data_IF_117799294758
#
_entry.id   IF_117799294758
#
_cell.length_a   1.000
_cell.length_b   1.000
_cell.length_c   1.000
_cell.angle_alpha   90.00
_cell.angle_beta   90.00
_cell.angle_gamma   90.00
#
_symmetry.space_group_name_H-M   'P 1'
#
loop_
_entity.id
_entity.type
_entity.pdbx_description
1 polymer ?
#
# COMPACT_ATOMS: atom_id res chain seq x y z
N UNK A 1 7.31 9.47 -6.21
CA UNK A 1 6.99 10.60 -6.13
C UNK A 1 8.10 11.27 -6.83
N UNK A 2 8.15 12.04 -8.06
CA UNK A 2 9.19 12.49 -9.01
C UNK A 2 9.30 14.56 -8.33
N UNK A 3 10.02 15.08 -8.05
CA UNK A 3 9.98 16.37 -7.91
C UNK A 3 10.16 17.10 -9.20
N UNK A 4 9.10 18.22 -9.35
CA UNK A 4 9.85 19.31 -10.55
C UNK A 4 10.97 19.84 -11.00
N UNK A 5 11.78 20.17 -11.46
CA UNK A 5 12.61 21.47 -11.61
C UNK A 5 12.34 22.57 -11.15
N UNK A 6 10.90 23.05 -10.70
CA UNK A 6 10.35 24.50 -10.66
C UNK A 6 10.66 24.55 -9.03
N UNK A 7 10.18 23.46 -8.70
CA UNK A 7 9.96 23.50 -6.82
C UNK A 7 11.70 23.74 -5.96
N UNK A 8 12.73 23.82 -6.71
CA UNK A 8 13.59 23.96 -6.03
C UNK A 8 13.45 25.67 -4.79
N UNK A 9 13.88 24.45 -3.44
CA UNK A 9 13.94 25.59 -2.19
C UNK A 9 12.73 26.29 -2.01
N UNK A 10 11.40 25.69 -2.64
CA UNK A 10 10.09 25.60 -1.95
C UNK A 10 9.83 24.48 -1.35
N UNK A 11 9.39 24.94 0.25
CA UNK A 11 9.06 23.58 1.21
C UNK A 11 8.38 23.10 0.66
N UNK A 12 7.70 21.43 1.02
CA UNK A 12 6.59 20.65 0.82
C UNK A 12 5.67 20.75 1.31
N UNK A 13 4.62 21.37 0.35
CA UNK A 13 3.42 21.86 0.73
C UNK A 13 2.88 20.77 1.83
N UNK A 14 2.52 21.38 3.09
CA UNK A 14 2.30 20.56 3.91
C UNK A 14 0.58 20.92 4.48
N UNK A 15 -0.08 19.46 4.40
CA UNK A 15 -1.92 19.75 4.48
C UNK A 15 -2.04 19.42 6.05
N UNK A 16 -2.73 19.93 6.79
CA UNK A 16 -3.01 19.79 7.78
C UNK A 16 -4.20 19.10 8.13
N UNK A 17 -4.28 17.80 8.46
CA UNK A 17 -5.90 17.45 8.55
C UNK A 17 -5.98 16.80 9.86
N UNK A 18 -6.94 17.30 11.25
CA UNK A 18 -7.35 17.32 12.40
C UNK A 18 -7.62 15.91 12.73
N UNK A 19 -8.37 15.46 11.32
CA UNK A 19 -9.17 14.25 11.81
C UNK A 19 -9.13 13.53 11.08
N UNK A 20 -9.63 11.56 11.15
CA UNK A 20 -9.48 10.71 9.79
C UNK A 20 -10.75 11.09 9.00
N UNK A 21 -10.62 11.18 7.48
CA UNK A 21 -11.61 10.89 6.93
C UNK A 21 -12.42 9.48 7.31
N UNK A 22 -11.93 8.05 7.13
CA UNK A 22 -11.92 7.08 7.18
C UNK A 22 -11.39 6.14 8.49
N UNK A 23 -12.06 5.22 9.28
CA UNK A 23 -11.38 4.46 10.12
C UNK A 23 -12.08 3.18 10.16
N UNK A 24 -11.32 1.97 10.27
CA UNK A 24 -12.22 0.50 9.78
C UNK A 24 -11.10 -0.02 11.00
N UNK A 25 -11.78 -1.55 11.64
CA UNK A 25 -11.27 -2.71 12.33
C UNK A 25 -10.88 -3.80 11.41
N UNK A 26 -12.02 -3.95 10.76
CA UNK A 26 -12.46 -5.16 10.18
C UNK A 26 -11.91 -5.73 9.50
N UNK A 27 -10.71 -4.76 8.56
CA UNK A 27 -9.77 -5.68 7.69
C UNK A 27 -9.31 -7.15 7.96
N UNK A 28 -8.58 -6.69 9.38
CA UNK A 28 -7.84 -7.70 10.01
C UNK A 28 -7.98 -7.83 11.23
N UNK A 29 -7.79 -9.16 11.24
CA UNK A 29 -7.96 -9.85 13.27
C UNK A 29 -6.76 -9.16 14.33
N UNK A 30 -5.27 -8.47 13.54
CA UNK A 30 -3.98 -8.36 14.36
C UNK A 30 -4.01 -7.20 13.65
N UNK A 31 -2.64 -6.89 14.70
CA UNK A 31 -2.35 -5.58 14.15
C UNK A 31 -1.72 -5.27 12.37
N UNK A 32 -1.38 -4.25 12.08
CA UNK A 32 -1.51 -3.95 10.75
C UNK A 32 0.06 -3.56 10.64
N UNK A 33 1.14 -4.32 10.18
CA UNK A 33 2.90 -3.62 10.06
C UNK A 33 3.38 -3.15 8.64
N UNK A 34 2.55 -3.29 7.46
CA UNK A 34 2.50 -2.94 6.18
C UNK A 34 1.30 -2.60 5.69
N UNK A 35 0.94 -1.15 4.98
CA UNK A 35 0.15 -0.64 3.95
C UNK A 35 0.61 -0.18 2.98
N UNK A 36 0.29 0.18 2.06
CA UNK A 36 0.39 0.68 0.93
C UNK A 36 -0.91 0.98 -0.04
N UNK A 37 -0.94 2.65 -0.23
CA UNK A 37 -1.71 2.97 -1.13
C UNK A 37 -1.80 2.04 -2.89
N UNK A 38 -2.88 1.84 -3.38
CA UNK A 38 -2.52 1.15 -4.82
C UNK A 38 -3.73 1.39 -5.72
N UNK A 39 -3.12 2.69 -6.37
CA UNK A 39 -4.71 3.30 -7.27
C UNK A 39 -5.72 3.61 -6.10
N UNK A 40 -7.42 3.37 -6.42
CA UNK A 40 -8.18 3.47 -5.51
C UNK A 40 -8.21 2.39 -3.92
N UNK A 41 -7.33 1.38 -4.40
CA UNK A 41 -7.45 0.28 -3.54
C UNK A 41 -6.26 0.58 -1.90
N UNK A 42 -6.54 0.05 -0.90
CA UNK A 42 -5.68 0.04 -0.04
C UNK A 42 -4.93 -1.35 -0.18
N UNK A 43 -3.25 -1.31 -0.09
CA UNK A 43 -2.84 -2.74 0.18
C UNK A 43 -2.58 -3.08 1.60
N UNK A 44 -3.13 -3.67 2.20
CA UNK A 44 -2.37 -4.45 3.81
C UNK A 44 -1.96 -5.42 4.57
N UNK A 45 -0.91 -5.76 5.11
CA UNK A 45 -0.54 -7.06 5.56
C UNK A 45 -0.80 -7.04 6.99
N UNK A 46 -0.87 -8.29 7.47
CA UNK A 46 -1.19 -8.28 9.17
C UNK A 46 -0.41 -9.54 9.56
N UNK A 47 -0.71 -10.45 10.48
CA UNK A 47 -0.29 -11.92 11.02
C UNK A 47 -0.94 -13.05 10.14
N UNK A 48 -2.11 -13.09 8.83
CA UNK A 48 -2.80 -13.92 8.50
C UNK A 48 -2.32 -14.59 7.30
N UNK A 49 -1.00 -14.50 7.50
CA UNK A 49 -0.17 -15.43 6.32
C UNK A 49 -0.77 -15.24 4.83
N UNK A 50 -1.68 -13.38 4.73
CA UNK A 50 -1.93 -12.98 3.63
C UNK A 50 -1.54 -11.59 3.76
N UNK A 51 -1.73 -10.89 2.62
CA UNK A 51 -1.98 -9.39 2.10
C UNK A 51 -3.00 -9.26 1.90
N UNK A 52 -3.76 -8.31 1.97
CA UNK A 52 -5.24 -7.52 1.95
C UNK A 52 -5.33 -6.50 0.76
N UNK A 53 -5.83 -6.60 -0.18
CA UNK A 53 -6.53 -5.55 -0.92
C UNK A 53 -7.67 -5.12 -0.63
N UNK A 54 -8.38 -4.06 -0.35
CA UNK A 54 -9.57 -3.40 -0.06
C UNK A 54 -9.81 -2.53 -0.22
N UNK A 55 -11.08 -1.49 -0.26
CA UNK A 55 -11.09 -0.27 -0.04
C UNK A 55 -12.34 -0.13 0.67
N UNK A 56 -12.44 1.50 1.21
CA UNK A 56 -13.46 2.03 2.10
C UNK A 56 -14.62 1.73 1.10
N UNK A 57 -16.03 1.96 1.83
CA UNK A 57 -17.27 1.54 0.63
C UNK A 57 -17.29 0.27 0.68
N UNK A 58 -18.89 0.28 0.02
CA UNK A 58 -19.46 -1.27 -0.36
C UNK A 58 -18.77 -1.48 -2.07
N UNK A 59 -18.79 -2.51 -2.30
CA UNK A 59 -18.24 -3.11 -3.88
C UNK A 59 -18.94 -2.60 -5.33
N UNK A 60 -20.63 -2.14 -4.72
CA UNK A 60 -21.25 -1.18 -5.52
C UNK A 60 -21.06 0.09 -5.39
N UNK A 61 -20.69 0.68 -4.54
CA UNK A 61 -19.98 2.16 -4.17
C UNK A 61 -19.16 2.37 -5.56
N UNK A 62 -19.36 2.07 -6.78
CA UNK A 62 -18.74 2.74 -7.90
C UNK A 62 -18.13 4.15 -7.34
N UNK A 63 -17.37 4.98 -7.97
CA UNK A 63 -16.63 6.34 -8.09
C UNK A 63 -17.31 7.46 -8.07
N UNK A 64 -18.93 6.91 -8.12
CA UNK A 64 -20.15 7.68 -8.92
C UNK A 64 -20.91 8.22 -7.71
N UNK A 65 -20.36 7.59 -6.04
CA UNK A 65 -21.15 8.71 -4.92
C UNK A 65 -19.81 9.20 -4.07
N UNK A 66 -18.90 10.01 -5.14
CA UNK A 66 -18.60 11.31 -4.47
C UNK A 66 -19.77 12.21 -4.93
N UNK A 67 -20.44 12.60 -3.77
CA UNK A 67 -21.44 13.19 -3.67
C UNK A 67 -20.97 14.55 -4.68
N UNK A 68 -21.26 14.29 -6.25
CA UNK A 68 -21.52 15.48 -7.28
C UNK A 68 -22.04 16.83 -6.71
N UNK A 69 -21.11 17.60 -5.68
CA UNK A 69 -21.65 19.08 -5.66
C UNK A 69 -20.76 19.57 -6.97
N UNK A 70 -21.48 19.51 -8.60
CA UNK A 70 -21.33 20.53 -9.32
C UNK A 70 -22.25 20.74 -10.32
N UNK A 71 -23.39 21.40 -9.76
CA UNK A 71 -23.98 22.18 -10.92
C UNK A 71 -23.82 23.92 -10.42
N UNK A 72 -22.59 23.95 -10.02
CA UNK A 72 -22.33 25.67 -9.83
C UNK A 72 -21.06 26.04 -10.46
N UNK A 73 -21.52 27.34 -11.18
CA UNK A 73 -20.45 27.65 -12.55
C UNK A 73 -18.95 28.04 -12.15
N UNK A 74 -17.99 28.04 -13.05
CA UNK A 74 -16.00 27.72 -12.56
C UNK A 74 -15.86 29.12 -11.44
N UNK A 75 -16.02 29.02 -10.41
CA UNK A 75 -15.28 29.77 -9.72
C UNK A 75 -13.74 29.45 -9.27
N UNK A 76 -12.90 30.19 -9.69
CA UNK A 76 -11.56 30.11 -9.92
C UNK A 76 -10.20 29.73 -8.46
N UNK A 77 -10.68 28.38 -7.67
CA UNK A 77 -9.89 28.18 -6.57
C UNK A 77 -10.08 26.69 -6.75
N UNK A 78 -9.05 26.16 -8.13
CA UNK A 78 -8.22 25.01 -8.33
C UNK A 78 -6.77 24.81 -7.18
N UNK A 79 -7.27 23.77 -6.05
CA UNK A 79 -6.34 23.35 -4.93
C UNK A 79 -5.53 22.33 -6.01
N UNK A 80 -4.94 22.27 -6.78
CA UNK A 80 -4.06 21.48 -7.64
C UNK A 80 -2.43 22.05 -6.83
N UNK A 81 -2.12 21.06 -5.70
CA UNK A 81 -0.74 20.69 -5.02
C UNK A 81 -0.12 19.52 -5.94
N UNK A 82 0.47 19.85 -7.23
CA UNK A 82 1.54 18.95 -8.11
C UNK A 82 0.40 18.06 -9.04
N UNK A 83 -0.82 18.51 -9.23
CA UNK A 83 -1.82 17.74 -10.36
C UNK A 83 -2.62 16.80 -9.69
N UNK A 84 -2.63 16.55 -8.06
CA UNK A 84 -3.23 16.38 -7.41
C UNK A 84 -4.70 16.66 -6.99
N UNK A 85 -5.78 16.59 -7.43
CA UNK A 85 -7.17 16.71 -6.67
C UNK A 85 -7.36 16.58 -5.55
N UNK A 86 -7.14 17.73 -4.40
CA UNK A 86 -7.39 16.83 -3.10
C UNK A 86 -9.24 17.18 -2.79
N UNK A 87 -9.78 16.28 -1.86
CA UNK A 87 -11.53 15.84 -1.54
C UNK A 87 -11.46 17.77 -0.92
N UNK A 88 -12.88 18.05 -1.78
CA UNK A 88 -13.25 19.13 -1.32
C UNK A 88 -13.61 19.96 -0.04
N UNK A 89 -13.50 18.97 0.86
CA UNK A 89 -13.30 19.41 2.36
C UNK A 89 -11.77 19.83 2.57
N UNK A 90 -10.79 19.31 1.80
CA UNK A 90 -9.58 20.38 2.31
C UNK A 90 -9.42 21.53 1.63
N UNK A 91 -9.99 22.08 1.04
CA UNK A 91 -10.45 23.61 1.10
C UNK A 91 -10.68 24.57 2.32
N UNK A 92 -9.71 25.75 1.99
CA UNK A 92 -9.30 26.90 3.19
C UNK A 92 -10.84 26.87 3.53
N UNK A 93 -11.21 27.55 4.84
CA UNK A 93 -12.74 27.59 5.63
C UNK A 93 -13.04 28.81 5.23
N UNK A 94 -14.28 28.59 4.37
CA UNK A 94 -15.00 30.26 3.49
C UNK A 94 -16.56 29.70 3.79
N UNK A 95 -17.09 31.15 4.26
CA UNK A 95 -18.29 30.73 5.30
C UNK A 95 -19.61 30.00 4.21
N UNK A 96 -20.08 28.88 4.72
CA UNK A 96 -21.16 28.61 3.78
C UNK A 96 -22.27 29.52 3.96
N UNK A 97 -23.25 29.92 2.87
CA UNK A 97 -24.29 30.17 2.82
C UNK A 97 -25.31 29.53 1.82
N UNK A 98 -25.61 28.09 2.15
CA UNK A 98 -27.09 28.01 1.41
C UNK A 98 -27.81 26.87 2.44
N UNK A 99 -29.29 26.45 1.69
CA UNK A 99 -30.02 26.18 2.52
C UNK A 99 -29.85 24.21 2.78
N UNK A 100 -30.36 24.08 3.74
CA UNK A 100 -30.49 22.73 4.67
C UNK A 100 -30.35 21.36 4.02
N UNK A 101 -29.12 20.91 3.64
CA UNK A 101 -28.75 19.55 2.81
C UNK A 101 -28.79 18.96 4.41
N UNK A 102 -28.87 17.37 4.28
CA UNK A 102 -29.04 16.52 5.36
C UNK A 102 -27.60 17.08 6.51
N UNK A 103 -27.47 17.24 7.96
CA UNK A 103 -26.24 17.84 8.72
C UNK A 103 -25.39 16.89 8.21
N UNK A 104 -24.19 17.50 7.38
CA UNK A 104 -23.15 16.23 7.26
C UNK A 104 -22.68 16.14 8.37
N UNK A 105 -21.95 14.57 8.96
CA UNK A 105 -21.60 14.37 10.20
C UNK A 105 -20.73 15.17 10.49
N UNK A 106 -20.45 15.27 12.22
CA UNK A 106 -19.67 15.97 12.61
C UNK A 106 -18.25 16.17 12.05
N UNK A 107 -17.54 17.35 11.97
CA UNK A 107 -15.88 16.70 11.66
C UNK A 107 -15.20 16.78 12.81
N UNK A 108 -15.16 14.87 12.62
CA UNK A 108 -14.16 14.19 13.25
C UNK A 108 -14.85 13.21 14.29
N UNK A 109 -16.08 13.24 13.80
CA UNK A 109 -16.70 11.99 14.29
C UNK A 109 -16.07 10.65 12.98
N UNK A 110 -15.59 10.00 13.09
CA UNK A 110 -15.00 8.45 12.31
C UNK A 110 -16.43 7.85 11.84
N UNK A 111 -17.38 7.84 10.75
CA UNK A 111 -18.11 7.50 10.92
C UNK A 111 -17.69 5.71 10.44
N UNK A 112 -18.43 4.98 10.71
CA UNK A 112 -18.25 3.33 10.83
C UNK A 112 -18.71 3.23 9.19
N UNK A 113 -17.86 2.70 8.06
CA UNK A 113 -17.77 3.02 7.24
C UNK A 113 -17.23 1.65 6.70
N UNK A 114 -18.56 0.65 6.50
CA UNK A 114 -18.42 -0.70 5.55
C UNK A 114 -17.04 -0.94 4.88
N UNK A 115 -16.15 -2.05 5.10
CA UNK A 115 -14.93 -2.23 3.72
C UNK A 115 -15.40 -3.28 3.05
N UNK A 116 -14.70 -3.36 2.04
CA UNK A 116 -15.07 -4.47 0.87
C UNK A 116 -13.39 -4.78 0.78
N UNK A 117 -13.31 -6.01 1.21
CA UNK A 117 -12.19 -6.75 0.49
C UNK A 117 -12.29 -6.98 -0.84
N UNK A 118 -11.68 -6.92 -1.33
CA UNK A 118 -11.16 -7.23 -3.11
C UNK A 118 -11.06 -8.71 -3.01
N UNK A 119 -9.81 -8.75 -3.00
CA UNK A 119 -8.49 -10.20 -2.38
C UNK A 119 -8.31 -10.02 -0.76
N UNK A 120 -7.85 -11.73 -0.83
CA UNK A 120 -6.78 -11.64 0.13
C UNK A 120 -5.40 -12.62 -0.80
N UNK A 121 -4.33 -12.27 -0.79
CA UNK A 121 -3.15 -12.62 -1.35
C UNK A 121 -2.30 -13.52 -0.79
N UNK A 122 -2.70 -15.15 -0.09
CA UNK A 122 -2.36 -16.10 0.28
C UNK A 122 -0.39 -15.80 0.49
N UNK A 123 0.21 -16.10 1.46
CA UNK A 123 1.65 -15.94 1.64
C UNK A 123 2.00 -17.05 2.98
N UNK A 124 2.25 -18.05 2.75
CA UNK A 124 2.77 -18.71 3.79
C UNK A 124 3.71 -18.12 4.62
N UNK A 125 4.19 -18.35 5.69
CA UNK A 125 5.43 -18.42 6.49
C UNK A 125 5.48 -16.55 6.49
N UNK A 126 4.76 -15.66 6.42
CA UNK A 126 4.77 -14.36 6.42
C UNK A 126 3.68 -13.80 7.68
N UNK A 127 3.75 -14.47 9.07
CA UNK A 127 2.75 -14.07 10.27
C UNK A 127 4.12 -13.43 10.77
N UNK A 128 5.98 -13.62 10.63
CA UNK A 128 6.14 -12.69 11.63
C UNK A 128 5.47 -11.21 11.30
N UNK A 129 5.97 -10.38 12.42
CA UNK A 129 5.93 -8.95 12.64
C UNK A 129 6.96 -8.18 11.89
N UNK A 130 6.27 -6.67 11.30
CA UNK A 130 7.59 -5.89 10.65
C UNK A 130 8.15 -6.48 9.33
N UNK A 131 7.40 -7.44 8.23
CA UNK A 131 7.79 -7.40 7.48
C UNK A 131 7.15 -6.44 6.12
N UNK A 132 7.62 -6.15 5.29
CA UNK A 132 7.34 -4.44 4.85
C UNK A 132 7.25 -5.09 3.24
N UNK A 133 6.46 -5.43 2.70
CA UNK A 133 5.97 -5.20 0.83
C UNK A 133 6.66 -4.10 0.59
N UNK A 134 7.00 -4.33 -1.06
CA UNK A 134 6.71 -2.91 -1.41
C UNK A 134 5.93 -3.23 -3.02
N UNK A 135 5.69 -2.12 -3.86
CA UNK A 135 4.67 -2.35 -4.54
C UNK A 135 5.31 -1.66 -5.90
N UNK A 136 5.40 -2.07 -7.59
CA UNK A 136 5.86 -1.52 -8.14
C UNK A 136 5.14 -0.63 -8.84
N UNK A 137 4.49 0.43 -8.73
CA UNK A 137 2.93 0.96 -9.51
C UNK A 137 2.93 1.00 -10.95
N UNK A 138 3.95 0.81 -11.56
CA UNK A 138 4.27 1.35 -13.12
C UNK A 138 3.86 0.00 -14.12
N UNK A 139 4.36 -0.98 -13.36
CA UNK A 139 4.10 -2.51 -13.57
C UNK A 139 3.20 -3.95 -12.77
N UNK A 140 2.99 -2.73 -11.86
CA UNK A 140 1.81 -3.14 -10.90
C UNK A 140 2.01 -4.95 -10.34
N UNK A 141 2.92 -4.73 -9.93
CA UNK A 141 3.81 -5.90 -9.12
C UNK A 141 3.92 -5.81 -7.66
N UNK A 142 3.17 -6.55 -6.76
CA UNK A 142 3.58 -6.34 -5.41
C UNK A 142 4.25 -7.58 -4.92
N UNK A 143 5.58 -7.31 -4.21
CA UNK A 143 6.49 -8.14 -3.39
C UNK A 143 6.65 -8.28 -1.99
N UNK A 144 6.10 -9.36 -1.92
CA UNK A 144 6.42 -9.40 -0.26
C UNK A 144 7.84 -10.70 0.36
N UNK A 145 8.27 -11.03 1.55
CA UNK A 145 9.31 -11.80 1.46
C UNK A 145 8.63 -12.70 2.47
N UNK A 146 9.06 -13.84 2.71
CA UNK A 146 9.07 -14.42 4.18
C UNK A 146 9.60 -14.03 5.34
N UNK A 147 8.87 -14.21 6.47
CA UNK A 147 9.04 -13.74 7.76
C UNK A 147 9.90 -15.10 8.65
N UNK A 148 9.48 -16.62 8.05
CA UNK A 148 9.83 -17.66 8.98
C UNK A 148 10.09 -18.47 7.98
N UNK A 149 10.33 -19.73 8.46
CA UNK A 149 11.18 -20.76 7.11
C UNK A 149 11.94 -20.47 5.98
N UNK A 150 11.96 -21.37 5.10
CA UNK A 150 13.18 -20.78 3.87
C UNK A 150 12.38 -19.30 3.35
N UNK A 151 13.26 -18.99 3.05
CA UNK A 151 13.85 -17.39 2.29
C UNK A 151 13.05 -16.97 0.89
N UNK A 152 12.05 -16.79 0.76
CA UNK A 152 11.51 -16.95 -0.82
C UNK A 152 10.70 -15.33 -0.81
N UNK A 153 10.70 -14.83 -1.95
CA UNK A 153 9.70 -13.48 -2.49
C UNK A 153 8.67 -14.14 -3.14
N UNK A 154 7.27 -13.76 -2.80
CA UNK A 154 6.15 -13.71 -3.32
C UNK A 154 6.06 -12.72 -4.24
N UNK A 155 5.63 -12.61 -5.42
CA UNK A 155 5.34 -11.53 -6.63
C UNK A 155 3.74 -11.85 -6.93
N UNK A 156 2.75 -10.63 -6.91
CA UNK A 156 1.56 -11.02 -7.34
C UNK A 156 1.61 -10.31 -9.01
N UNK A 157 0.98 -10.01 -9.71
CA UNK A 157 0.70 -9.45 -10.77
C UNK A 157 -0.74 -8.84 -10.48
N UNK A 158 -0.96 -7.61 -10.16
CA UNK A 158 -2.06 -6.34 -10.11
C UNK A 158 -2.86 -5.92 -10.90
N UNK A 159 -2.51 -6.13 -12.14
CA UNK A 159 -3.17 -5.48 -13.30
C UNK A 159 -4.36 -5.22 -13.30
N UNK A 160 -4.87 -6.59 -13.09
CA UNK A 160 -6.16 -6.50 -13.04
C UNK A 160 -6.77 -7.11 -12.11
N UNK A 161 -7.27 -7.03 -10.49
CA UNK A 161 -7.05 -7.42 -9.21
C UNK A 161 -8.41 -7.95 -9.40
N UNK A 162 -9.69 -7.18 -9.87
CA UNK A 162 -10.86 -7.11 -9.70
C UNK A 162 -11.73 -8.37 -10.36
N UNK A 163 -10.56 -8.85 -11.53
CA UNK A 163 -11.48 -9.59 -12.78
C UNK A 163 -10.50 -10.90 -12.28
N UNK A 164 -10.04 -11.20 -11.36
CA UNK A 164 -9.02 -12.46 -11.11
C UNK A 164 -9.95 -12.80 -10.21
N UNK A 165 -10.62 -13.97 -9.93
CA UNK A 165 -10.94 -15.71 -9.04
C UNK A 165 -9.92 -15.53 -7.79
N UNK A 166 -8.66 -15.66 -8.29
CA UNK A 166 -7.81 -16.03 -7.58
C UNK A 166 -6.39 -15.30 -8.59
N UNK A 167 -5.47 -14.75 -7.60
CA UNK A 167 -3.86 -14.17 -8.10
C UNK A 167 -3.10 -15.20 -7.42
N UNK A 168 -2.57 -16.28 -7.86
CA UNK A 168 -1.79 -17.13 -7.58
C UNK A 168 -0.35 -15.72 -7.79
N UNK A 169 0.39 -16.60 -6.67
CA UNK A 169 1.56 -15.78 -6.80
C UNK A 169 2.90 -16.60 -7.18
N UNK A 170 3.94 -15.53 -8.06
CA UNK A 170 5.18 -16.36 -8.61
C UNK A 170 6.13 -16.28 -7.43
N UNK A 171 6.94 -17.26 -6.98
CA UNK A 171 7.59 -17.44 -6.18
C UNK A 171 8.62 -17.61 -6.59
N UNK A 172 9.64 -16.38 -6.14
CA UNK A 172 11.51 -16.32 -6.23
C UNK A 172 12.18 -17.51 -5.08
N UNK A 173 12.45 -18.12 -5.54
CA UNK A 173 13.38 -19.04 -4.16
C UNK A 173 14.79 -18.63 -4.36
N UNK A 174 15.03 -18.57 -3.31
CA UNK A 174 16.67 -18.26 -3.24
C UNK A 174 17.96 -19.34 -2.67
N UNK A 175 18.95 -19.68 -3.27
CA UNK A 175 20.12 -20.63 -2.72
C UNK A 175 19.78 -20.90 -1.23
N UNK A 176 19.43 -22.61 -1.38
CA UNK A 176 20.02 -22.71 0.10
C UNK A 176 21.18 -22.87 0.55
N UNK A 177 21.50 -22.20 1.10
CA UNK A 177 23.28 -22.16 1.38
C UNK A 177 23.10 -22.91 2.65
N UNK A 178 24.26 -23.77 2.49
CA UNK A 178 24.15 -24.93 3.81
C UNK A 178 24.96 -24.44 4.84
N UNK A 179 24.63 -24.64 5.53
CA UNK A 179 25.04 -24.03 6.83
C UNK A 179 23.91 -23.33 7.97
N UNK A 180 24.31 -23.18 9.39
CA UNK A 180 23.80 -22.90 10.52
C UNK A 180 24.45 -22.08 10.76
N UNK A 181 23.81 -20.67 11.11
CA UNK A 181 24.03 -19.75 11.51
C UNK A 181 23.80 -19.19 12.98
N UNK A 182 24.27 -18.05 13.23
CA UNK A 182 23.76 -18.11 14.91
C UNK A 182 22.63 -18.16 15.49
N UNK A 183 23.08 -18.93 16.61
CA UNK A 183 21.16 -19.76 17.33
C UNK A 183 20.89 -20.82 16.95
N UNK A 184 21.70 -21.71 15.91
CA UNK A 184 21.10 -23.03 15.36
C UNK A 184 20.40 -23.45 14.12
N UNK A 185 19.57 -21.84 13.59
CA UNK A 185 19.01 -21.40 12.39
C UNK A 185 20.03 -22.00 11.20
N UNK A 186 19.34 -22.32 10.16
CA UNK A 186 19.78 -22.62 9.09
C UNK A 186 19.96 -21.64 8.37
N UNK A 187 20.76 -21.71 7.79
CA UNK A 187 21.18 -19.72 6.81
C UNK A 187 20.26 -19.96 5.57
N UNK A 188 19.40 -20.73 5.39
CA UNK A 188 18.51 -20.74 4.47
C UNK A 188 17.11 -20.23 4.83
N UNK A 189 16.84 -19.80 5.84
CA UNK A 189 15.80 -19.55 6.93
C UNK A 189 16.01 -18.23 7.33
N UNK A 190 16.18 -17.29 7.08
CA UNK A 190 15.78 -15.49 6.93
C UNK A 190 14.77 -15.48 6.63
N UNK A 191 14.41 -14.15 7.51
CA UNK A 191 13.15 -13.24 7.65
C UNK A 191 13.57 -12.29 6.14
N UNK A 192 12.81 -11.54 5.51
CA UNK A 192 13.39 -11.09 4.59
C UNK A 192 12.54 -9.60 5.05
N UNK A 193 12.86 -8.36 5.98
CA UNK A 193 12.11 -7.58 6.36
C UNK A 193 11.79 -6.38 5.53
N UNK A 194 12.39 -6.86 4.44
CA UNK A 194 11.93 -4.76 3.28
C UNK A 194 12.50 -5.93 2.08
N UNK A 195 11.22 -5.79 0.76
CA UNK A 195 11.62 -5.55 -0.47
C UNK A 195 11.45 -4.42 -0.92
N UNK A 196 12.03 -3.86 -1.82
CA UNK A 196 12.41 -2.41 -2.92
C UNK A 196 12.18 -2.53 -4.49
N UNK A 197 11.44 -2.22 -5.19
CA UNK A 197 11.32 -2.04 -6.15
C UNK A 197 12.42 -0.87 -6.83
N UNK A 198 13.64 -0.76 -7.64
CA UNK A 198 13.93 0.26 -8.00
C UNK A 198 12.69 1.16 -9.16
N UNK A 199 13.33 2.30 -9.57
CA UNK A 199 12.36 3.34 -10.04
C UNK A 199 11.94 2.75 -11.47
N UNK A 200 12.73 1.96 -12.07
CA UNK A 200 12.53 1.07 -13.62
C UNK A 200 11.64 0.22 -13.23
N UNK A 201 11.60 -0.54 -12.07
CA UNK A 201 10.96 -1.70 -11.96
C UNK A 201 11.83 -3.18 -11.93
N UNK A 202 12.92 -3.07 -12.94
CA UNK A 202 13.81 -4.34 -13.40
C UNK A 202 14.55 -4.65 -12.50
N UNK A 203 14.82 -4.03 -10.91
CA UNK A 203 15.92 -4.70 -9.91
C UNK A 203 14.53 -4.30 -8.48
N UNK A 204 14.86 -5.93 -7.94
CA UNK A 204 14.14 -5.85 -6.69
C UNK A 204 15.13 -6.03 -5.39
N UNK A 205 15.35 -5.60 -4.64
CA UNK A 205 16.10 -5.57 -3.54
C UNK A 205 15.68 -5.65 -2.42
N UNK A 206 16.10 -7.01 -1.48
CA UNK A 206 15.39 -7.75 -0.57
C UNK A 206 16.60 -7.67 0.88
N UNK A 207 15.95 -7.43 1.83
CA UNK A 207 16.93 -7.31 2.96
C UNK A 207 16.40 -7.89 3.52
N UNK A 208 17.38 -8.95 4.48
CA UNK A 208 17.40 -10.31 5.39
C UNK A 208 18.13 -10.34 6.44
N UNK A 209 17.66 -11.04 7.51
CA UNK A 209 18.56 -11.31 8.73
C UNK A 209 19.41 -12.29 8.38
N UNK A 210 20.86 -12.66 8.82
CA UNK A 210 21.45 -11.41 9.97
C UNK A 210 22.12 -10.18 8.91
N UNK A 211 22.03 -9.49 7.91
CA UNK A 211 22.51 -8.48 7.38
C UNK A 211 22.87 -9.11 6.09
N UNK A 212 22.11 -9.80 5.63
CA UNK A 212 22.65 -9.56 4.19
C UNK A 212 21.47 -8.81 3.12
N UNK A 213 21.90 -7.81 1.62
CA UNK A 213 21.19 -7.28 1.07
C UNK A 213 21.16 -8.18 -0.23
N UNK A 214 19.97 -8.66 -1.04
CA UNK A 214 20.11 -9.06 -2.08
C UNK A 214 19.39 -8.55 -2.86
N UNK A 215 20.12 -8.57 -4.37
CA UNK A 215 19.69 -7.72 -5.75
C UNK A 215 19.00 -8.74 -6.21
N UNK A 216 17.90 -8.32 -7.10
CA UNK A 216 17.28 -9.42 -8.21
C UNK A 216 17.52 -8.15 -9.60
N UNK A 217 18.49 -8.91 -10.33
CA UNK A 217 18.28 -8.44 -11.64
C UNK A 217 18.05 -8.95 -12.93
N UNK A 218 16.54 -9.09 -13.41
CA UNK A 218 16.07 -9.48 -14.32
C UNK A 218 16.38 -11.11 -13.93
N UNK A 219 15.60 -11.51 -12.78
CA UNK A 219 15.79 -12.67 -12.61
C UNK A 219 17.53 -13.62 -12.12
N UNK A 220 18.24 -12.39 -11.32
CA UNK A 220 19.79 -13.07 -10.97
C UNK A 220 19.95 -12.39 -9.52
N UNK A 221 20.02 -13.23 -8.29
CA UNK A 221 20.38 -12.88 -7.07
C UNK A 221 21.60 -12.54 -7.16
N UNK A 222 21.92 -11.44 -6.92
CA UNK A 222 23.52 -11.36 -6.40
C UNK A 222 22.87 -10.71 -4.80
N UNK A 223 23.49 -11.70 -3.77
CA UNK A 223 23.90 -11.33 -2.19
C UNK A 223 25.12 -10.60 -1.98
N UNK A 224 24.91 -9.64 -1.44
CA UNK A 224 26.47 -8.68 -0.95
C UNK A 224 26.44 -8.93 0.15
N UNK A 225 27.83 -9.56 0.44
CA UNK A 225 27.91 -10.28 2.09
C UNK A 225 29.08 -9.01 2.62
#
# INVERSE_FOLDING_TARGET
MLISPSDYGKPFPVLVQHFPEFSSRDVHGNYVDCARWFGSLVISKSCENSVTLWKPGGLDDSSANIPILCNGSPSNTSTDVGGLRLPSRMQHIGSYTGPESPIPPAPGVPTEHKTSIIHQLKATDCNLWYIRFDIDLKNHVLALGTGTGPSRVYLWDLKYPENALNLPAQVLHFPTVSGVGPGGMPLSHSAIRQTRFANDGDILLCVSYPLSFMVLNGITISSVV
#
